data_IF_455415912076
#
_entry.id   IF_455415912076
#
_cell.length_a   1.000
_cell.length_b   1.000
_cell.length_c   1.000
_cell.angle_alpha   90.00
_cell.angle_beta   90.00
_cell.angle_gamma   90.00
#
_symmetry.space_group_name_H-M   'P 1'
#
loop_
_entity.id
_entity.type
_entity.pdbx_description
1 polymer ?
#
# COMPACT_ATOMS: atom_id res chain seq x y z
N UNK A 1 25.71 -3.45 13.96
CA UNK A 1 25.26 -4.47 13.41
C UNK A 1 24.08 -4.35 12.56
N UNK A 2 23.35 -4.41 11.34
CA UNK A 2 22.20 -3.66 10.90
C UNK A 2 21.28 -5.00 10.79
N UNK A 3 20.03 -4.28 11.63
CA UNK A 3 19.17 -5.42 12.25
C UNK A 3 18.23 -5.87 11.00
N UNK A 4 18.29 -6.50 9.93
CA UNK A 4 17.07 -6.61 8.79
C UNK A 4 16.08 -6.84 8.84
N UNK A 5 15.20 -6.94 10.24
CA UNK A 5 14.01 -6.97 10.65
C UNK A 5 13.59 -5.56 10.70
N UNK A 6 14.09 -4.79 11.01
CA UNK A 6 14.00 -3.07 11.03
C UNK A 6 14.50 -2.55 9.80
N UNK A 7 15.07 -3.26 9.09
CA UNK A 7 15.04 -2.96 7.48
C UNK A 7 13.61 -3.24 7.11
N UNK A 8 13.76 -4.27 6.78
CA UNK A 8 12.64 -4.65 5.90
C UNK A 8 11.30 -3.95 6.73
N UNK A 9 11.04 -3.92 7.40
CA UNK A 9 9.86 -3.35 8.49
C UNK A 9 9.81 -1.44 8.17
N UNK A 10 10.89 -0.91 7.88
CA UNK A 10 11.39 0.20 7.47
C UNK A 10 10.94 0.20 6.12
N UNK A 11 11.47 -0.67 5.09
CA UNK A 11 11.03 -0.46 3.49
C UNK A 11 9.73 -0.36 3.64
N UNK A 12 9.02 -1.41 3.96
CA UNK A 12 7.46 -1.58 3.93
C UNK A 12 6.43 -0.34 4.36
N UNK A 13 7.32 -0.09 5.33
CA UNK A 13 6.39 1.43 6.08
C UNK A 13 6.64 2.54 4.94
N UNK A 14 7.67 2.62 4.49
CA UNK A 14 8.07 3.56 3.12
C UNK A 14 7.08 3.44 2.04
N UNK A 15 6.92 2.03 1.39
CA UNK A 15 5.80 1.49 0.58
C UNK A 15 4.59 2.23 0.67
N UNK A 16 4.00 1.77 2.08
CA UNK A 16 3.06 1.90 2.14
C UNK A 16 2.50 3.37 2.45
N UNK A 17 3.39 4.00 2.71
CA UNK A 17 3.13 5.51 2.83
C UNK A 17 2.97 6.27 1.28
N UNK A 18 4.14 5.90 0.05
CA UNK A 18 3.57 5.98 -0.78
C UNK A 18 2.75 5.59 -1.54
N UNK A 19 2.21 4.56 -1.24
CA UNK A 19 0.65 3.82 -1.80
C UNK A 19 -0.70 5.10 -1.03
N UNK A 20 -0.47 5.24 0.37
CA UNK A 20 -1.45 5.17 0.50
C UNK A 20 -1.73 7.03 0.31
N UNK A 21 -0.65 7.76 -0.05
CA UNK A 21 -0.58 9.32 -0.34
C UNK A 21 -1.24 9.37 -2.01
N UNK A 22 -0.32 8.04 -2.58
CA UNK A 22 -0.97 8.46 -4.18
C UNK A 22 -2.57 7.96 -4.21
N UNK A 23 -2.61 6.68 -3.96
CA UNK A 23 -4.20 6.86 -3.36
C UNK A 23 -4.99 8.11 -3.13
N UNK A 24 -4.50 8.59 -1.95
CA UNK A 24 -5.55 10.01 -1.86
C UNK A 24 -4.92 11.06 -2.76
N UNK A 25 -4.61 11.13 -3.69
CA UNK A 25 -3.97 11.86 -4.45
C UNK A 25 -4.72 11.55 -6.12
N UNK A 26 -4.60 10.32 -6.37
CA UNK A 26 -5.78 9.89 -7.44
C UNK A 26 -7.31 9.93 -7.38
N UNK A 27 -7.27 9.64 -5.69
CA UNK A 27 -9.47 9.55 -6.00
C UNK A 27 -9.37 10.60 -5.24
N UNK A 28 -8.61 11.69 -5.11
CA UNK A 28 -9.44 12.58 -3.95
C UNK A 28 -9.59 12.90 -2.95
N UNK A 29 -9.07 12.13 -1.68
CA UNK A 29 -9.36 11.29 -0.59
C UNK A 29 -8.48 12.45 0.00
N UNK A 30 -8.80 12.88 1.58
CA UNK A 30 -8.25 12.76 2.74
C UNK A 30 -7.23 11.68 3.13
N UNK A 31 -5.91 11.65 3.56
CA UNK A 31 -4.54 10.80 3.99
C UNK A 31 -5.65 9.81 4.85
N UNK A 32 -6.95 10.50 5.72
CA UNK A 32 -7.05 9.42 6.48
C UNK A 32 -8.07 8.42 6.44
N UNK A 33 -8.43 9.00 5.24
CA UNK A 33 -9.60 7.53 4.16
C UNK A 33 -8.91 7.13 3.55
N UNK A 34 -8.02 7.26 2.78
CA UNK A 34 -6.82 6.77 1.84
C UNK A 34 -6.49 5.62 2.83
N UNK A 35 -5.61 6.30 3.77
CA UNK A 35 -5.37 4.94 4.79
C UNK A 35 -6.47 3.84 5.65
N UNK A 36 -6.92 3.98 5.79
CA UNK A 36 -8.25 3.37 6.18
C UNK A 36 -8.61 2.18 4.95
N UNK A 37 -8.94 2.97 4.15
CA UNK A 37 -8.98 1.92 2.66
C UNK A 37 -7.93 0.85 2.27
N UNK A 38 -6.77 1.72 2.46
CA UNK A 38 -5.75 1.13 2.02
C UNK A 38 -5.56 -0.23 3.07
N UNK A 39 -6.04 0.31 4.51
CA UNK A 39 -5.77 -1.44 5.23
C UNK A 39 -7.00 -2.04 5.42
N UNK A 40 -7.86 -1.86 4.48
CA UNK A 40 -8.98 -2.42 4.22
C UNK A 40 -8.59 -3.48 3.03
N UNK A 41 -7.94 -3.19 2.37
CA UNK A 41 -7.77 -3.87 1.06
C UNK A 41 -6.64 -5.10 1.45
N UNK A 42 -6.78 -6.05 0.10
CA UNK A 42 -6.35 -7.42 -0.11
C UNK A 42 -4.45 -6.74 0.10
N UNK A 43 -4.24 -5.74 -0.80
CA UNK A 43 -3.19 -5.13 -0.53
C UNK A 43 -2.20 -5.16 0.45
N UNK A 44 -3.15 -4.05 1.21
CA UNK A 44 -2.41 -4.45 2.56
C UNK A 44 -2.00 -6.11 3.18
N UNK A 45 -3.26 -6.39 3.01
CA UNK A 45 -2.32 -7.57 3.21
C UNK A 45 -1.35 -8.62 2.83
N UNK A 46 -1.42 -8.59 1.78
CA UNK A 46 0.00 -8.90 0.93
C UNK A 46 1.22 -8.78 1.19
N UNK A 47 1.58 -7.22 0.89
CA UNK A 47 2.51 -6.60 1.84
C UNK A 47 3.04 -7.16 3.22
N UNK A 48 2.14 -6.94 4.12
CA UNK A 48 1.97 -7.35 5.45
C UNK A 48 2.16 -8.83 5.73
N UNK A 49 2.24 -9.46 4.71
CA UNK A 49 2.43 -11.00 4.46
C UNK A 49 3.62 -11.28 4.23
N UNK A 50 4.35 -10.25 3.59
CA UNK A 50 5.59 -10.48 2.56
C UNK A 50 5.41 -10.96 1.05
N UNK A 51 4.44 -11.13 -0.05
CA UNK A 51 4.15 -12.08 -0.55
C UNK A 51 5.19 -11.22 -1.81
N UNK A 52 5.80 -12.63 -2.40
CA UNK A 52 6.88 -12.51 -3.53
C UNK A 52 6.74 -11.19 -4.58
N UNK A 53 8.07 -10.42 -4.59
CA UNK A 53 8.17 -9.62 -5.47
C UNK A 53 7.08 -8.54 -5.40
N UNK A 54 6.37 -8.26 -4.61
CA UNK A 54 4.95 -7.24 -4.39
C UNK A 54 6.22 -5.85 -3.87
N UNK A 55 7.26 -5.92 -3.08
CA UNK A 55 7.75 -4.28 -2.89
C UNK A 55 8.25 -3.97 -3.47
N UNK A 56 8.79 -4.49 -4.80
CA UNK A 56 9.52 -4.40 -6.07
C UNK A 56 8.51 -3.75 -7.07
N UNK A 57 7.28 -3.99 -6.95
CA UNK A 57 6.34 -3.19 -7.76
C UNK A 57 6.70 -1.64 -7.76
N UNK A 58 6.21 -1.12 -8.51
CA UNK A 58 6.28 0.37 -8.56
C UNK A 58 4.78 0.38 -7.37
N UNK A 59 4.94 1.63 -6.66
CA UNK A 59 3.57 1.84 -5.89
C UNK A 59 2.22 2.26 -6.75
N UNK A 60 2.77 3.18 -7.72
CA UNK A 60 1.44 3.76 -8.93
C UNK A 60 1.15 2.30 -9.14
N UNK A 61 1.72 1.41 -9.74
CA UNK A 61 1.25 0.30 -10.67
C UNK A 61 0.10 -0.67 -9.29
N UNK A 62 0.78 -1.00 -8.08
CA UNK A 62 0.08 -1.42 -7.11
C UNK A 62 -1.46 -0.57 -6.77
N UNK A 63 -1.52 0.92 -6.41
CA UNK A 63 -2.68 1.52 -6.46
C UNK A 63 -3.37 1.35 -7.17
N UNK A 64 -3.18 1.35 -8.71
CA UNK A 64 -3.84 1.31 -9.84
C UNK A 64 -4.75 0.16 -9.94
N UNK A 65 -3.83 -1.19 -9.51
CA UNK A 65 -4.44 -2.66 -9.57
C UNK A 65 -5.48 -2.95 -7.93
N UNK A 66 -5.22 -1.61 -6.86
CA UNK A 66 -5.45 -2.06 -6.09
C UNK A 66 -7.35 -1.61 -6.34
N UNK A 67 -7.28 -0.13 -7.32
CA UNK A 67 -8.53 0.68 -7.85
C UNK A 67 -9.25 0.09 -8.58
N UNK A 68 -8.49 -1.03 -9.50
CA UNK A 68 -9.25 -2.18 -10.14
C UNK A 68 -10.19 -3.09 -9.85
N UNK A 69 -9.41 -3.88 -8.94
CA UNK A 69 -9.62 -5.15 -8.12
C UNK A 69 -10.96 -5.13 -7.06
N UNK A 70 -10.56 -3.91 -6.37
CA UNK A 70 -11.32 -3.97 -5.13
C UNK A 70 -12.24 -2.47 -5.41
N UNK A 71 -13.01 -2.33 -6.34
CA UNK A 71 -13.68 -1.01 -6.07
C UNK A 71 -15.01 -0.60 -5.29
N UNK A 72 -15.25 -1.69 -5.03
CA UNK A 72 -16.13 -1.73 -3.87
C UNK A 72 -15.83 -1.17 -2.55
N UNK A 73 -14.19 -1.42 -2.19
CA UNK A 73 -13.84 -0.37 -1.29
C UNK A 73 -13.80 1.34 -1.19
N UNK A 74 -14.15 1.63 -2.98
CA UNK A 74 -14.65 3.23 -3.05
C UNK A 74 -15.67 3.76 -2.95
N UNK A 75 -16.93 2.73 -2.75
CA UNK A 75 -18.71 3.26 -3.00
C UNK A 75 -18.81 3.52 -1.89
#
# INVERSE_FOLDING_TARGET
MIDRDKLDKTYKELLEEKIINHLAEVKGLPIRQAMDLYYRSSLAQQINDGSYGIENLDYRYLVQDLIENEPDLFD
#
